data_IF_894950565873
#
_entry.id   IF_894950565873
#
_cell.length_a   1.000
_cell.length_b   1.000
_cell.length_c   1.000
_cell.angle_alpha   90.00
_cell.angle_beta   90.00
_cell.angle_gamma   90.00
#
_symmetry.space_group_name_H-M   'P 1'
#
loop_
_entity.id
_entity.type
_entity.pdbx_description
1 polymer ?
#
# COMPACT_ATOMS: atom_id res chain seq x y z
N UNK A 1 -16.29 -17.13 -5.06
CA UNK A 1 -15.77 -16.38 -5.38
C UNK A 1 -15.79 -15.63 -7.11
N UNK A 2 -16.39 -16.70 -7.99
CA UNK A 2 -16.59 -16.02 -9.34
C UNK A 2 -17.29 -14.58 -9.93
N UNK A 3 -18.70 -14.47 -9.08
CA UNK A 3 -19.36 -13.74 -8.95
C UNK A 3 -18.76 -12.27 -8.40
N UNK A 4 -17.73 -12.25 -7.34
CA UNK A 4 -17.37 -10.88 -7.29
C UNK A 4 -16.52 -10.67 -8.03
N UNK A 5 -15.76 -11.65 -8.81
CA UNK A 5 -14.60 -11.36 -9.92
C UNK A 5 -15.36 -10.75 -11.21
N UNK A 6 -16.36 -11.09 -11.73
CA UNK A 6 -17.21 -10.67 -12.86
C UNK A 6 -17.90 -9.11 -12.25
N UNK A 7 -17.92 -8.92 -11.14
CA UNK A 7 -18.78 -7.68 -10.99
C UNK A 7 -18.00 -6.50 -10.15
N UNK A 8 -15.99 -6.86 -10.08
CA UNK A 8 -15.02 -6.47 -9.34
C UNK A 8 -15.64 -4.89 -10.21
N UNK A 9 -15.01 -4.83 -11.39
CA UNK A 9 -15.15 -3.39 -12.14
C UNK A 9 -16.77 -2.43 -11.50
N UNK A 10 -17.53 -3.27 -11.73
CA UNK A 10 -19.02 -2.51 -11.09
C UNK A 10 -18.94 -2.14 -9.74
N UNK A 11 -18.96 -2.73 -8.74
CA UNK A 11 -18.87 -2.78 -7.11
C UNK A 11 -17.44 -1.62 -7.00
N UNK A 12 -16.52 -1.55 -7.65
CA UNK A 12 -15.88 -0.03 -7.33
C UNK A 12 -16.53 0.75 -7.96
N UNK A 13 -17.04 1.00 -8.99
CA UNK A 13 -17.52 2.19 -9.74
C UNK A 13 -18.83 2.46 -8.63
N UNK A 14 -19.80 1.65 -8.37
CA UNK A 14 -20.70 1.82 -7.37
C UNK A 14 -19.89 2.41 -5.97
N UNK A 15 -19.12 1.91 -5.37
CA UNK A 15 -18.34 2.49 -4.00
C UNK A 15 -17.81 3.98 -4.49
N UNK A 16 -17.01 4.49 -5.26
CA UNK A 16 -16.85 5.81 -5.68
C UNK A 16 -17.92 6.75 -5.85
N UNK A 17 -18.92 6.02 -6.81
CA UNK A 17 -20.27 7.10 -6.66
C UNK A 17 -20.80 7.22 -5.46
N UNK A 18 -20.72 6.25 -4.86
CA UNK A 18 -21.45 6.51 -3.35
C UNK A 18 -20.26 7.30 -1.87
N UNK A 19 -19.03 7.29 -2.47
CA UNK A 19 -17.99 8.61 -2.11
C UNK A 19 -18.43 9.78 -2.69
N UNK A 20 -18.80 9.64 -3.86
CA UNK A 20 -18.23 11.26 -4.71
C UNK A 20 -19.89 11.73 -4.09
N UNK A 21 -20.99 11.04 -4.32
CA UNK A 21 -22.46 11.89 -4.40
C UNK A 21 -23.47 11.54 -3.35
N UNK A 22 -22.88 10.19 -2.38
CA UNK A 22 -23.76 10.00 -1.17
C UNK A 22 -22.75 10.72 0.52
N UNK A 23 -23.36 12.17 0.67
CA UNK A 23 -22.61 12.64 2.00
C UNK A 23 -22.71 11.44 3.37
N UNK A 24 -23.26 10.74 3.20
CA UNK A 24 -23.49 9.81 4.44
C UNK A 24 -22.40 8.64 3.97
N UNK A 25 -22.13 8.36 2.89
CA UNK A 25 -20.79 7.18 2.47
C UNK A 25 -19.88 7.87 2.81
N UNK A 26 -19.31 9.21 2.29
CA UNK A 26 -18.17 10.15 2.23
C UNK A 26 -18.04 10.04 4.31
N UNK A 27 -18.98 10.42 4.20
CA UNK A 27 -18.46 10.65 6.41
C UNK A 27 -18.29 9.45 6.51
N UNK A 28 -19.11 7.99 6.23
CA UNK A 28 -18.69 6.99 7.35
C UNK A 28 -17.19 6.40 6.58
N UNK A 29 -16.83 6.61 5.08
CA UNK A 29 -15.64 6.52 4.93
C UNK A 29 -14.43 7.39 5.84
N UNK A 30 -14.93 8.85 5.75
CA UNK A 30 -13.64 9.51 6.45
C UNK A 30 -13.57 8.95 7.99
N UNK A 31 -14.48 9.07 9.01
CA UNK A 31 -14.47 8.74 10.10
C UNK A 31 -13.83 7.29 10.27
N UNK A 32 -14.01 6.57 9.21
CA UNK A 32 -13.66 4.77 9.70
C UNK A 32 -12.04 5.23 8.92
N UNK A 33 -11.34 6.26 8.00
CA UNK A 33 -10.30 6.36 8.09
C UNK A 33 -9.24 7.62 9.36
N UNK A 34 -10.42 8.10 9.89
CA UNK A 34 -9.61 8.77 10.52
C UNK A 34 -9.70 8.14 12.00
N UNK A 35 -10.52 7.30 12.46
CA UNK A 35 -10.88 6.74 13.78
C UNK A 35 -9.32 5.11 13.26
N UNK A 36 -8.93 4.66 11.99
CA UNK A 36 -7.89 3.40 11.95
C UNK A 36 -6.93 4.02 11.99
N UNK A 37 -6.68 5.18 10.72
CA UNK A 37 -5.40 5.69 10.41
C UNK A 37 -5.05 7.36 11.14
N UNK A 38 -5.84 8.23 11.69
CA UNK A 38 -5.65 9.48 12.35
C UNK A 38 -5.33 10.11 11.18
N UNK A 39 -3.91 10.67 12.11
CA UNK A 39 -2.76 11.33 11.41
C UNK A 39 -1.81 10.73 11.01
N UNK A 40 -2.13 9.19 10.81
CA UNK A 40 -0.53 8.57 10.50
C UNK A 40 -0.03 7.99 11.42
N UNK A 41 0.32 6.42 11.24
CA UNK A 41 0.67 5.62 12.07
C UNK A 41 2.02 5.58 11.84
N UNK A 42 2.79 5.80 13.20
CA UNK A 42 4.41 5.48 13.54
C UNK A 42 4.80 4.66 14.22
N UNK A 43 6.31 4.29 13.70
CA UNK A 43 6.88 3.43 14.47
C UNK A 43 7.05 3.40 16.14
N UNK A 44 6.96 2.49 16.50
CA UNK A 44 7.83 2.18 18.03
C UNK A 44 8.10 1.03 17.77
N UNK A 45 9.62 0.87 17.57
CA UNK A 45 10.70 0.47 17.89
C UNK A 45 10.53 -0.09 19.65
N UNK A 46 10.78 -1.62 20.11
CA UNK A 46 11.17 -2.46 20.58
C UNK A 46 12.02 -2.90 20.42
N UNK A 47 13.29 -3.07 21.23
CA UNK A 47 14.82 -3.74 20.55
C UNK A 47 14.95 -4.36 21.93
N UNK A 48 14.56 -6.00 21.94
CA UNK A 48 15.04 -6.38 22.91
C UNK A 48 16.78 -6.84 23.23
N UNK A 49 17.31 -5.79 24.20
CA UNK A 49 18.36 -5.72 24.90
C UNK A 49 19.04 -6.76 25.60
N UNK A 50 18.12 -7.74 26.29
CA UNK A 50 18.66 -9.06 26.47
C UNK A 50 19.24 -9.83 25.64
N UNK A 51 18.41 -10.06 24.42
CA UNK A 51 18.59 -10.98 23.67
C UNK A 51 19.86 -10.62 22.49
N UNK A 52 19.91 -9.36 23.01
CA UNK A 52 21.10 -8.68 21.73
C UNK A 52 22.39 -8.59 22.47
N UNK A 53 22.14 -8.46 23.95
CA UNK A 53 23.34 -8.67 24.96
C UNK A 53 23.96 -7.47 25.11
N UNK A 54 23.19 -6.36 24.63
CA UNK A 54 23.36 -4.61 25.17
C UNK A 54 22.70 -4.02 26.43
N UNK A 55 23.04 -2.76 26.62
CA UNK A 55 22.37 -2.14 27.78
C UNK A 55 21.25 -1.66 26.80
N UNK A 56 20.38 -1.69 28.47
CA UNK A 56 19.05 -0.92 28.59
C UNK A 56 19.16 0.74 27.99
N UNK A 57 19.93 1.19 28.41
CA UNK A 57 20.35 2.69 27.36
C UNK A 57 21.00 2.70 26.40
N UNK A 58 21.71 1.87 26.48
CA UNK A 58 22.05 1.50 24.68
C UNK A 58 20.72 1.49 23.79
N UNK A 59 19.73 0.58 23.99
CA UNK A 59 18.90 -0.27 22.99
C UNK A 59 17.70 1.18 23.30
N UNK A 60 18.02 2.04 24.46
CA UNK A 60 17.15 3.31 24.47
C UNK A 60 17.41 4.45 22.95
N UNK A 61 18.54 4.51 22.96
CA UNK A 61 19.37 5.49 22.15
C UNK A 61 19.42 4.80 21.23
N UNK A 62 19.43 3.51 20.71
CA UNK A 62 19.17 2.96 19.26
C UNK A 62 17.33 3.08 19.05
N UNK A 63 16.68 3.43 19.78
CA UNK A 63 15.16 3.09 19.28
C UNK A 63 14.98 5.05 19.31
N UNK A 64 15.67 5.77 19.94
CA UNK A 64 15.37 6.72 19.70
C UNK A 64 15.77 7.77 18.43
N UNK A 65 17.31 6.75 17.89
CA UNK A 65 17.64 7.44 16.54
C UNK A 65 16.91 6.61 15.21
N UNK A 66 16.54 5.68 15.65
CA UNK A 66 15.60 4.74 14.20
C UNK A 66 14.12 6.11 14.01
N UNK A 67 13.56 6.68 15.38
CA UNK A 67 12.21 7.46 15.51
C UNK A 67 13.15 8.71 14.84
N UNK A 68 14.00 9.41 14.93
CA UNK A 68 14.44 10.04 14.23
C UNK A 68 14.77 10.25 13.01
N UNK A 69 15.50 8.96 12.47
CA UNK A 69 16.00 8.29 11.27
C UNK A 69 14.42 8.45 10.44
N UNK A 70 13.35 7.42 11.38
CA UNK A 70 12.35 7.41 10.21
C UNK A 70 11.68 8.56 9.81
N UNK A 71 11.30 9.76 10.74
CA UNK A 71 10.62 11.13 10.57
C UNK A 71 11.54 11.67 9.81
N UNK A 72 12.43 11.67 9.27
CA UNK A 72 13.52 12.53 8.36
C UNK A 72 12.75 11.99 7.12
N UNK A 73 12.32 10.64 6.79
CA UNK A 73 11.71 10.25 5.22
C UNK A 73 10.03 10.31 5.55
N UNK A 74 10.20 9.90 6.91
CA UNK A 74 8.37 9.84 6.78
C UNK A 74 7.79 10.95 6.67
N UNK A 75 7.66 12.45 7.45
CA UNK A 75 7.55 13.52 7.03
C UNK A 75 7.82 14.29 6.03
N UNK A 76 8.87 13.37 5.52
CA UNK A 76 9.16 14.47 3.92
C UNK A 76 8.29 14.07 2.88
N UNK A 77 7.90 14.80 2.06
CA UNK A 77 6.79 14.79 0.67
C UNK A 77 8.29 14.15 -0.81
N UNK A 78 9.18 14.13 -0.41
CA UNK A 78 10.13 13.17 -0.78
C UNK A 78 10.66 12.04 -0.47
N UNK A 79 9.14 10.98 0.39
CA UNK A 79 9.11 9.16 0.37
C UNK A 79 8.44 8.96 -0.63
N UNK A 80 7.25 10.12 -0.93
CA UNK A 80 6.61 9.89 -2.17
C UNK A 80 7.38 10.27 -3.53
N UNK A 81 7.02 9.12 -4.69
CA UNK A 81 7.64 9.32 -6.22
C UNK A 81 7.10 10.49 -6.84
N UNK A 82 5.83 10.78 -6.40
CA UNK A 82 5.37 12.23 -7.13
C UNK A 82 5.74 13.34 -6.02
N UNK A 83 6.65 13.11 -5.33
CA UNK A 83 6.43 14.50 -4.52
C UNK A 83 5.54 15.38 -3.73
N UNK A 84 4.45 14.30 -3.55
CA UNK A 84 3.26 15.26 -3.40
C UNK A 84 2.58 14.89 -2.24
N UNK A 85 2.90 13.88 -1.30
CA UNK A 85 2.20 13.55 -0.10
C UNK A 85 3.57 12.93 0.89
N UNK A 86 3.42 13.27 2.01
CA UNK A 86 4.07 12.58 3.03
C UNK A 86 3.75 11.29 3.47
N UNK A 87 4.60 10.79 4.24
CA UNK A 87 4.06 9.43 4.58
C UNK A 87 3.20 8.96 5.26
N UNK A 88 2.82 9.18 5.98
CA UNK A 88 1.44 9.85 6.48
C UNK A 88 0.10 10.26 5.87
N UNK A 89 0.10 11.11 4.86
CA UNK A 89 -0.79 11.33 3.70
C UNK A 89 -1.05 10.09 2.90
N UNK A 90 -0.09 9.57 2.61
CA UNK A 90 -0.09 8.38 1.96
C UNK A 90 -0.75 7.10 2.66
N UNK A 91 -0.51 6.82 3.76
CA UNK A 91 -1.26 5.72 4.87
C UNK A 91 -2.70 6.31 4.70
N UNK A 92 -3.12 7.18 4.69
CA UNK A 92 -4.40 7.69 4.88
C UNK A 92 -4.89 7.27 2.98
N UNK A 93 -4.19 7.85 2.29
CA UNK A 93 -5.06 7.07 0.85
C UNK A 93 -5.15 6.05 0.51
N UNK A 94 -3.72 5.30 0.90
CA UNK A 94 -4.07 3.53 0.94
C UNK A 94 -5.43 3.19 1.52
N UNK A 95 -5.23 3.56 2.79
CA UNK A 95 -6.70 3.04 3.70
C UNK A 95 -7.70 3.53 2.75
N UNK A 96 -7.96 4.66 2.01
CA UNK A 96 -9.34 5.40 1.17
C UNK A 96 -9.69 4.39 0.31
N UNK A 97 -8.59 4.30 -0.38
CA UNK A 97 -8.75 3.18 -1.69
C UNK A 97 -8.52 1.95 -1.55
N UNK A 98 -8.28 1.20 -0.23
CA UNK A 98 -8.63 -0.18 -0.02
C UNK A 98 -10.12 -0.18 0.56
N UNK A 99 -10.55 0.68 0.95
CA UNK A 99 -11.88 0.64 1.68
C UNK A 99 -13.13 1.03 0.42
N UNK A 100 -12.34 1.84 -0.57
CA UNK A 100 -13.48 2.23 -1.97
C UNK A 100 -12.88 0.88 -2.87
N UNK A 101 -12.13 0.62 -2.72
CA UNK A 101 -11.58 -0.75 -4.37
C UNK A 101 -11.32 -2.23 -3.82
N UNK A 102 -11.14 -2.28 -2.55
CA UNK A 102 -10.73 -3.23 -1.85
C UNK A 102 -9.45 -3.98 -1.84
N UNK A 103 -8.73 -3.42 -2.43
CA UNK A 103 -7.29 -3.71 -2.52
C UNK A 103 -6.77 -1.97 -3.04
N UNK A 104 -5.28 -2.31 -2.68
CA UNK A 104 -4.16 -0.92 -3.33
C UNK A 104 -3.11 -1.51 -3.40
N UNK A 105 -2.35 -1.02 -3.93
CA UNK A 105 -0.70 -1.64 -4.43
C UNK A 105 0.09 -0.18 -4.03
N UNK A 106 1.53 -0.69 -3.56
CA UNK A 106 2.20 -0.05 -3.07
C UNK A 106 3.46 -0.37 -3.86
N UNK A 107 4.38 0.22 -4.66
CA UNK A 107 5.25 -0.08 -5.16
C UNK A 107 6.75 0.71 -4.62
N UNK A 108 7.47 -0.55 -4.02
CA UNK A 108 8.68 0.52 -3.53
C UNK A 108 9.77 0.48 -5.10
N UNK A 109 9.86 2.45 -5.12
CA UNK A 109 11.16 2.37 -6.15
C UNK A 109 12.41 3.11 -5.14
N UNK A 110 13.10 3.56 -6.00
CA UNK A 110 14.28 4.16 -5.11
C UNK A 110 14.53 5.20 -6.32
N UNK A 111 14.87 6.32 -5.89
CA UNK A 111 14.96 7.88 -6.09
C UNK A 111 16.77 7.93 -5.70
N UNK A 112 17.05 9.43 -6.31
CA UNK A 112 18.37 9.70 -5.88
C UNK A 112 18.31 10.36 -4.74
N UNK A 113 19.38 9.93 -3.69
CA UNK A 113 19.86 10.94 -2.81
C UNK A 113 19.92 12.49 -2.59
N UNK A 114 19.14 12.98 -1.61
CA UNK A 114 19.41 14.85 -2.01
C UNK A 114 20.51 15.26 -0.27
N UNK A 115 20.73 16.48 -0.42
CA UNK A 115 20.80 17.10 1.11
C UNK A 115 19.60 17.22 1.78
N UNK A 116 18.41 16.84 1.26
CA UNK A 116 17.35 17.29 2.25
C UNK A 116 16.45 15.71 2.44
N UNK A 117 17.14 14.74 1.28
CA UNK A 117 16.72 13.33 1.90
C UNK A 117 17.75 12.26 1.50
N UNK A 118 18.49 11.72 2.79
CA UNK A 118 19.35 10.72 2.55
C UNK A 118 18.87 9.50 2.24
N UNK A 119 17.65 9.22 2.29
CA UNK A 119 17.21 7.71 1.87
C UNK A 119 16.91 7.47 0.36
N UNK A 120 16.70 6.19 -0.30
CA UNK A 120 16.57 6.11 -2.09
C UNK A 120 15.07 5.63 -1.62
N UNK A 121 14.50 5.12 -0.65
CA UNK A 121 13.24 4.61 -0.74
C UNK A 121 12.61 5.50 -0.90
N UNK A 122 11.70 5.44 -1.98
CA UNK A 122 10.51 6.09 -2.54
C UNK A 122 9.02 5.21 -2.34
N UNK A 123 8.20 5.68 -2.44
CA UNK A 123 6.79 4.69 -2.43
C UNK A 123 5.64 5.42 -3.63
N UNK A 124 5.12 4.51 -4.52
CA UNK A 124 4.37 4.67 -6.05
C UNK A 124 3.19 3.94 -5.49
N UNK A 125 2.04 4.46 -5.33
CA UNK A 125 0.69 4.20 -5.08
C UNK A 125 0.39 3.93 -6.36
N UNK A 126 -0.40 2.69 -6.60
CA UNK A 126 -0.88 2.25 -7.74
C UNK A 126 -2.47 1.65 -7.52
N UNK A 127 -2.96 2.65 -8.57
CA UNK A 127 -4.46 1.98 -8.23
C UNK A 127 -5.22 0.17 -8.59
N UNK A 128 -5.99 -0.37 -8.00
CA UNK A 128 -6.27 -1.34 -8.32
C UNK A 128 -6.80 -1.83 -9.71
N UNK A 129 -7.56 -0.57 -10.70
CA UNK A 129 -8.22 -0.59 -11.72
C UNK A 129 -6.44 -0.56 -12.72
N UNK A 130 -5.34 -0.14 -12.40
CA UNK A 130 -4.21 -0.55 -13.01
C UNK A 130 -3.45 -1.60 -12.99
N UNK A 131 -3.96 -2.47 -12.63
CA UNK A 131 -3.65 -4.21 -12.19
C UNK A 131 -4.31 -5.17 -13.16
N UNK A 132 -3.73 -5.68 -13.70
CA UNK A 132 -4.91 -6.94 -14.20
C UNK A 132 -4.39 -8.23 -14.43
N UNK A 133 -4.82 -9.23 -15.22
CA UNK A 133 -4.26 -10.42 -15.68
C UNK A 133 -3.83 -9.75 -17.62
N UNK A 134 -2.53 -10.00 -17.55
CA UNK A 134 -2.07 -10.05 -18.58
C UNK A 134 -3.03 -10.65 -19.95
N UNK A 135 -3.37 -10.57 -20.92
CA UNK A 135 -4.59 -10.57 -21.97
C UNK A 135 -5.99 -10.31 -21.68
N UNK A 136 -6.29 -10.01 -20.66
CA UNK A 136 -7.65 -8.86 -20.80
C UNK A 136 -7.59 -7.48 -20.98
N UNK A 137 -7.17 -7.26 -22.40
CA UNK A 137 -7.00 -5.52 -22.21
C UNK A 137 -8.56 -5.08 -23.01
N UNK A 138 -9.21 -5.80 -22.97
CA UNK A 138 -10.60 -5.66 -23.61
C UNK A 138 -11.81 -5.70 -22.58
N UNK A 139 -11.57 -5.88 -21.32
CA UNK A 139 -12.47 -6.19 -20.29
C UNK A 139 -13.29 -7.19 -20.31
N UNK A 140 -13.01 -8.07 -21.24
CA UNK A 140 -13.60 -9.03 -20.98
C UNK A 140 -13.23 -10.29 -20.30
N UNK A 141 -13.70 -10.85 -18.84
CA UNK A 141 -13.26 -11.63 -18.19
C UNK A 141 -13.11 -13.47 -19.14
N UNK A 142 -11.92 -13.58 -19.88
CA UNK A 142 -11.56 -15.02 -20.33
C UNK A 142 -10.89 -15.44 -19.21
N UNK A 143 -12.00 -16.28 -18.19
CA UNK A 143 -11.97 -17.16 -16.81
C UNK A 143 -10.71 -17.82 -17.04
N UNK A 144 -10.11 -17.91 -18.09
CA UNK A 144 -8.65 -18.61 -18.22
C UNK A 144 -7.34 -18.09 -17.69
N UNK A 145 -6.84 -18.94 -16.52
CA UNK A 145 -5.66 -18.70 -16.63
C UNK A 145 -4.70 -18.58 -16.81
N UNK A 146 -3.62 -17.36 -17.11
CA UNK A 146 -2.13 -17.30 -18.65
C UNK A 146 -1.64 -17.73 -17.39
N UNK A 147 -0.90 -18.21 -18.09
CA UNK A 147 0.57 -19.31 -17.49
C UNK A 147 1.75 -18.57 -18.02
N UNK A 148 2.56 -18.29 -17.28
CA UNK A 148 4.09 -17.51 -17.84
C UNK A 148 4.79 -18.29 -18.06
N UNK A 149 5.97 -18.10 -18.90
CA UNK A 149 7.06 -18.88 -19.47
C UNK A 149 7.75 -19.71 -18.52
N UNK A 150 7.58 -19.38 -17.45
CA UNK A 150 8.02 -20.03 -16.31
C UNK A 150 6.76 -21.43 -15.58
N UNK A 151 5.85 -21.18 -16.28
CA UNK A 151 4.25 -22.10 -16.27
C UNK A 151 3.62 -22.36 -14.61
N UNK A 152 3.86 -20.61 -14.25
CA UNK A 152 3.20 -19.98 -13.17
C UNK A 152 2.08 -19.35 -13.72
N UNK A 153 0.98 -19.48 -13.31
CA UNK A 153 -0.56 -19.30 -13.12
C UNK A 153 -0.24 -17.72 -12.42
N UNK A 154 -1.24 -16.51 -14.00
CA UNK A 154 -1.34 -15.57 -13.55
C UNK A 154 -3.32 -15.44 -12.96
N UNK A 155 -3.25 -15.20 -11.37
CA UNK A 155 -4.46 -15.07 -11.30
C UNK A 155 -4.63 -13.39 -10.68
N UNK A 156 -6.28 -12.59 -11.42
CA UNK A 156 -6.03 -11.21 -10.69
C UNK A 156 -4.79 -10.05 -11.15
N UNK A 157 -4.34 -10.29 -11.73
CA UNK A 157 -2.89 -9.49 -11.68
C UNK A 157 -1.53 -10.42 -11.02
N UNK A 158 -2.08 -11.15 -10.09
CA UNK A 158 -0.65 -11.90 -9.13
C UNK A 158 -0.49 -12.93 -10.04
N UNK A 159 0.75 -13.08 -9.84
CA UNK A 159 2.07 -14.62 -10.35
C UNK A 159 1.54 -15.67 -8.91
N UNK A 160 1.51 -16.59 -9.11
CA UNK A 160 1.51 -17.88 -7.98
C UNK A 160 2.18 -18.89 -8.93
N UNK A 161 2.99 -19.62 -8.22
CA UNK A 161 3.72 -20.87 -8.45
C UNK A 161 2.30 -22.07 -8.46
N UNK A 162 2.91 -23.23 -8.76
CA UNK A 162 2.19 -24.77 -8.82
C UNK A 162 1.73 -24.65 -7.13
N UNK A 163 2.51 -24.50 -6.18
CA UNK A 163 2.26 -24.77 -4.90
C UNK A 163 1.68 -23.61 -4.13
N UNK A 164 1.37 -22.59 -4.89
CA UNK A 164 -0.22 -21.35 -4.81
C UNK A 164 0.69 -20.37 -3.76
N UNK A 165 2.30 -20.03 -3.81
CA UNK A 165 2.70 -18.66 -3.41
C UNK A 165 2.96 -17.82 -4.27
N UNK A 166 2.84 -16.76 -3.86
CA UNK A 166 3.15 -15.29 -4.67
C UNK A 166 4.66 -15.49 -4.79
N UNK A 167 4.83 -14.87 -6.08
CA UNK A 167 5.91 -15.37 -6.62
C UNK A 167 6.68 -13.45 -7.50
#
# INVERSE_FOLDING_TARGET
SSDIEMNRKELRQRTRDLYMNAPIGTAAIKATRTSCVGIGLKPKPKIDYEFLGISKEEAADIQRLIKKEFAIWAESTLCDICDLNNFYELQQIVFNDWLMNGEEFVLMAYGEKTSYMPYRLRLKLVTADRISTPGSLDGTYDGYDQTTKLGNRIMNGVEIDKDGKVV
#
